data_IF_936365279474
#
_entry.id   IF_936365279474
#
_cell.length_a   1.000
_cell.length_b   1.000
_cell.length_c   1.000
_cell.angle_alpha   90.00
_cell.angle_beta   90.00
_cell.angle_gamma   90.00
#
_symmetry.space_group_name_H-M   'P 1'
#
loop_
_entity.id
_entity.type
_entity.pdbx_description
1 polymer ?
#
# COMPACT_ATOMS: atom_id res chain seq x y z
N UNK A 1 23.88 69.85 -8.58
CA UNK A 1 23.96 68.53 -9.68
C UNK A 1 23.14 67.80 -9.34
N UNK A 2 22.10 67.36 -8.83
CA UNK A 2 21.79 66.04 -8.21
C UNK A 2 22.25 64.77 -9.24
N UNK A 3 22.77 63.81 -7.92
CA UNK A 3 23.10 62.45 -8.81
C UNK A 3 21.94 61.65 -7.98
N UNK A 4 21.20 60.96 -8.82
CA UNK A 4 19.93 59.92 -8.44
C UNK A 4 20.73 58.75 -8.13
N UNK A 5 20.41 58.70 -6.61
CA UNK A 5 20.63 57.16 -5.95
C UNK A 5 19.61 56.09 -6.63
N UNK A 6 20.19 55.13 -7.65
CA UNK A 6 19.33 53.81 -7.68
C UNK A 6 19.08 53.47 -6.58
N UNK A 7 17.72 53.31 -6.43
CA UNK A 7 16.94 52.00 -5.15
C UNK A 7 17.95 50.69 -5.75
N UNK A 8 18.75 49.92 -5.34
CA UNK A 8 19.36 48.80 -5.33
C UNK A 8 18.13 47.63 -4.81
N UNK A 9 16.58 47.45 -5.45
CA UNK A 9 15.82 46.48 -5.22
C UNK A 9 16.73 45.14 -5.40
N UNK A 10 17.17 44.46 -3.80
CA UNK A 10 17.66 43.15 -3.54
C UNK A 10 16.40 42.52 -3.39
N UNK A 11 16.02 41.93 -4.46
CA UNK A 11 15.17 40.70 -4.60
C UNK A 11 15.39 39.31 -3.66
N UNK A 12 15.55 39.11 -2.59
CA UNK A 12 15.79 38.19 -2.28
C UNK A 12 14.82 37.07 -2.98
N UNK A 13 15.72 35.99 -3.45
CA UNK A 13 15.42 34.61 -4.22
C UNK A 13 15.12 33.61 -2.89
N UNK A 14 14.40 33.98 -1.94
CA UNK A 14 14.28 32.28 -1.30
C UNK A 14 14.51 31.56 -2.12
N UNK A 15 15.21 30.61 -2.23
CA UNK A 15 15.22 29.13 -2.78
C UNK A 15 14.52 28.51 -1.40
N UNK A 16 12.98 27.54 -1.96
CA UNK A 16 12.62 26.59 -0.40
C UNK A 16 12.80 25.59 -1.34
N UNK A 17 12.73 24.53 0.14
CA UNK A 17 13.01 22.90 0.26
C UNK A 17 12.56 22.68 1.31
N UNK A 18 11.25 21.80 0.69
CA UNK A 18 10.44 21.71 1.85
C UNK A 18 10.93 20.47 1.49
N UNK A 19 11.41 19.41 3.27
CA UNK A 19 11.63 18.12 3.27
C UNK A 19 10.64 17.62 4.87
N UNK A 20 9.26 16.89 4.30
CA UNK A 20 8.70 16.40 5.05
C UNK A 20 9.46 15.08 5.20
N UNK A 21 9.75 14.51 6.64
CA UNK A 21 9.93 13.40 6.96
C UNK A 21 8.92 12.33 7.26
N UNK A 22 8.88 12.20 5.76
CA UNK A 22 7.03 11.28 5.84
C UNK A 22 7.56 10.13 6.76
N UNK A 23 7.00 10.06 7.91
CA UNK A 23 7.07 8.86 8.74
C UNK A 23 6.75 7.98 7.65
N UNK A 24 8.08 7.39 6.93
CA UNK A 24 7.65 5.86 6.11
C UNK A 24 6.70 4.59 6.99
N UNK A 25 6.36 4.13 6.72
CA UNK A 25 5.47 2.72 6.90
C UNK A 25 6.56 1.73 6.89
N UNK A 26 6.64 1.28 7.92
CA UNK A 26 8.05 0.03 8.16
C UNK A 26 7.61 -1.16 7.03
N UNK A 27 7.97 -1.31 5.90
CA UNK A 27 7.90 -2.58 5.21
C UNK A 27 8.04 -4.37 6.01
N UNK A 28 8.12 -5.29 5.32
CA UNK A 28 7.71 -6.43 5.99
C UNK A 28 8.95 -6.76 5.56
N UNK A 29 9.65 -8.09 6.29
CA UNK A 29 10.48 -9.10 5.50
C UNK A 29 9.27 -10.16 5.43
N UNK A 30 9.01 -10.74 4.10
CA UNK A 30 7.57 -11.27 4.28
C UNK A 30 8.28 -12.91 3.00
N UNK A 31 7.75 -14.04 3.38
CA UNK A 31 8.01 -15.08 2.67
C UNK A 31 6.95 -14.50 1.97
N UNK A 32 6.79 -14.58 -0.13
CA UNK A 32 5.55 -14.63 -0.44
C UNK A 32 5.48 -15.78 -1.20
N UNK A 33 4.38 -16.68 -1.51
CA UNK A 33 4.26 -17.74 -1.88
C UNK A 33 2.94 -18.15 -2.56
N UNK A 34 2.95 -18.65 -4.15
CA UNK A 34 1.85 -18.91 -4.84
C UNK A 34 1.96 -19.07 -5.85
N UNK A 35 0.98 -18.52 -6.84
CA UNK A 35 0.77 -19.12 -8.50
C UNK A 35 0.83 -17.70 -9.54
N UNK A 36 0.56 -18.06 -10.71
CA UNK A 36 0.80 -16.78 -11.82
C UNK A 36 -0.27 -15.92 -11.30
N UNK A 37 -1.09 -15.33 -10.71
CA UNK A 37 -1.76 -14.22 -10.68
C UNK A 37 -1.31 -13.66 -9.16
N UNK A 38 -0.61 -14.10 -8.35
CA UNK A 38 0.03 -13.94 -7.21
C UNK A 38 1.48 -12.71 -7.73
N UNK A 39 1.98 -13.89 -8.57
CA UNK A 39 3.52 -13.33 -8.53
C UNK A 39 3.92 -12.33 -9.15
N UNK A 40 3.05 -11.47 -10.01
CA UNK A 40 3.22 -10.51 -10.19
C UNK A 40 3.36 -8.98 -9.75
N UNK A 41 2.15 -8.85 -8.41
CA UNK A 41 2.04 -8.40 -7.52
C UNK A 41 3.22 -8.40 -6.63
N UNK A 42 3.27 -9.42 -6.05
CA UNK A 42 4.25 -9.80 -5.27
C UNK A 42 5.62 -8.96 -5.30
N UNK A 43 6.44 -9.40 -7.11
CA UNK A 43 7.43 -8.79 -7.40
C UNK A 43 7.33 -7.60 -7.92
N UNK A 44 6.03 -6.72 -7.90
CA UNK A 44 6.24 -5.38 -8.26
C UNK A 44 5.81 -4.86 -6.97
N UNK A 45 5.54 -5.24 -5.45
CA UNK A 45 5.07 -4.57 -4.68
C UNK A 45 6.70 -4.53 -3.87
N UNK A 46 7.83 -5.39 -4.10
CA UNK A 46 9.04 -5.05 -4.07
C UNK A 46 10.05 -3.85 -4.89
N UNK A 47 9.36 -3.90 -5.76
CA UNK A 47 9.89 -2.82 -6.94
C UNK A 47 9.23 -1.25 -6.16
N UNK A 48 8.09 -1.02 -6.08
CA UNK A 48 7.41 0.02 -5.97
C UNK A 48 6.98 0.89 -4.37
N UNK A 49 7.13 -0.19 -3.38
CA UNK A 49 7.03 -0.06 -2.00
C UNK A 49 7.32 1.24 -1.26
N UNK A 50 8.64 1.38 -2.10
CA UNK A 50 9.39 2.78 -1.36
C UNK A 50 8.87 4.20 -2.00
N UNK A 51 8.39 4.16 -3.14
CA UNK A 51 7.87 4.98 -3.99
C UNK A 51 6.72 5.46 -3.30
N UNK A 52 5.89 4.24 -2.71
CA UNK A 52 4.79 4.31 -1.93
C UNK A 52 4.55 4.80 -0.46
N UNK A 53 5.80 5.05 -0.29
CA UNK A 53 6.11 5.49 1.23
C UNK A 53 6.05 4.35 2.74
N UNK A 54 6.63 3.39 1.86
CA UNK A 54 7.08 1.90 2.69
C UNK A 54 8.17 1.56 2.30
N UNK A 55 9.10 1.56 3.49
CA UNK A 55 10.52 1.70 3.75
C UNK A 55 10.55 0.17 4.11
N UNK A 56 12.03 -0.68 3.48
CA UNK A 56 12.31 -1.45 4.05
C UNK A 56 11.41 -3.20 3.41
N UNK A 57 10.36 -2.86 3.11
CA UNK A 57 9.65 -4.15 2.37
C UNK A 57 11.02 -4.60 1.40
N UNK A 58 10.81 -5.95 1.53
CA UNK A 58 11.57 -7.45 1.13
C UNK A 58 10.96 -8.58 1.01
N UNK A 59 10.43 -8.89 0.11
CA UNK A 59 9.70 -10.08 -0.48
C UNK A 59 10.64 -10.93 -0.88
N UNK A 60 10.77 -12.54 -0.50
CA UNK A 60 11.05 -13.93 -0.75
C UNK A 60 10.39 -14.23 -1.82
N UNK A 61 10.28 -14.71 -2.80
CA UNK A 61 8.75 -15.13 -3.71
C UNK A 61 9.04 -16.65 -4.02
N UNK A 62 8.12 -17.29 -3.36
CA UNK A 62 8.64 -18.78 -4.16
C UNK A 62 7.01 -19.25 -4.68
N UNK A 63 7.52 -19.74 -5.71
CA UNK A 63 6.30 -19.77 -6.91
C UNK A 63 6.22 -20.87 -7.92
N UNK A 64 5.15 -21.57 -8.08
CA UNK A 64 4.87 -22.53 -8.97
C UNK A 64 3.29 -22.11 -9.64
N UNK A 65 3.23 -22.83 -11.11
CA UNK A 65 2.69 -22.07 -12.35
C UNK A 65 0.98 -23.19 -11.55
N UNK A 66 0.12 -22.03 -11.88
CA UNK A 66 -1.78 -22.90 -11.27
C UNK A 66 -1.78 -23.19 -9.96
N UNK A 67 -2.65 -24.71 -9.86
CA UNK A 67 -3.02 -25.44 -8.84
C UNK A 67 -1.45 -25.54 -8.18
N UNK A 68 -0.50 -26.02 -8.93
CA UNK A 68 0.93 -26.20 -7.77
C UNK A 68 1.49 -25.02 -6.67
N UNK A 69 0.49 -23.51 -7.11
CA UNK A 69 1.26 -22.86 -6.38
C UNK A 69 -0.01 -22.45 -5.32
N UNK A 70 -0.62 -23.27 -5.11
CA UNK A 70 -1.69 -23.28 -3.64
C UNK A 70 -1.34 -23.14 -2.30
N UNK A 71 -1.50 -23.43 -1.31
CA UNK A 71 -1.29 -23.69 -0.07
C UNK A 71 -0.86 -25.39 0.03
N UNK A 72 -2.03 -26.37 -0.21
CA UNK A 72 -1.25 -27.62 -0.11
C UNK A 72 -0.57 -28.07 -0.77
N UNK A 73 -0.50 -27.81 -2.64
CA UNK A 73 0.50 -27.89 -3.40
C UNK A 73 1.90 -27.61 -2.84
N UNK A 74 2.07 -26.12 -2.22
CA UNK A 74 3.28 -26.01 -1.82
C UNK A 74 3.78 -26.83 -1.11
N UNK A 75 2.97 -27.61 -0.11
CA UNK A 75 3.44 -28.34 1.06
C UNK A 75 3.61 -29.97 0.37
N UNK A 76 2.96 -30.24 -0.46
CA UNK A 76 3.80 -31.46 -1.11
C UNK A 76 4.43 -31.43 -1.72
N UNK A 77 4.82 -30.09 -1.91
CA UNK A 77 6.25 -30.17 -3.02
C UNK A 77 7.35 -30.06 -1.61
N UNK A 78 8.03 -31.01 -1.87
CA UNK A 78 9.45 -31.50 -1.18
C UNK A 78 10.54 -29.99 -1.16
N UNK A 79 10.76 -29.74 -2.48
CA UNK A 79 11.45 -28.84 -2.59
C UNK A 79 11.22 -27.22 -2.06
N UNK A 80 9.51 -26.97 -2.55
CA UNK A 80 9.43 -25.53 -2.06
C UNK A 80 9.04 -25.59 -0.04
N UNK A 81 9.22 -27.25 0.37
CA UNK A 81 8.77 -27.29 1.67
C UNK A 81 10.10 -27.34 2.12
N UNK A 82 10.86 -28.09 1.76
CA UNK A 82 12.49 -27.54 2.04
C UNK A 82 13.13 -25.66 2.08
N UNK A 83 12.57 -25.04 1.04
CA UNK A 83 13.20 -23.98 0.70
C UNK A 83 12.19 -22.36 1.67
N UNK A 84 11.54 -23.23 2.27
CA UNK A 84 10.43 -22.08 2.81
C UNK A 84 10.78 -22.25 4.00
N UNK A 85 11.29 -23.71 4.50
CA UNK A 85 11.90 -24.19 6.24
C UNK A 85 13.40 -22.83 6.14
N UNK A 86 13.87 -23.37 5.42
CA UNK A 86 14.88 -22.68 4.98
C UNK A 86 15.25 -21.48 5.29
N UNK A 87 14.08 -20.49 4.62
CA UNK A 87 13.93 -19.22 5.13
C UNK A 87 13.07 -18.96 6.11
N UNK A 88 12.63 -19.67 6.66
CA UNK A 88 11.41 -19.43 8.08
C UNK A 88 12.46 -19.49 8.86
N UNK A 89 13.06 -20.48 9.05
CA UNK A 89 14.44 -21.35 10.10
C UNK A 89 15.30 -20.04 10.38
N UNK A 90 16.07 -18.66 9.83
CA UNK A 90 16.00 -17.94 9.99
C UNK A 90 15.83 -16.59 10.87
N UNK A 91 14.48 -16.80 11.05
CA UNK A 91 13.90 -15.66 11.86
C UNK A 91 13.76 -14.44 11.87
N UNK A 92 14.21 -14.25 10.58
CA UNK A 92 13.89 -12.82 9.99
C UNK A 92 12.50 -12.64 9.16
N UNK A 93 12.03 -13.49 8.71
CA UNK A 93 10.43 -13.43 7.92
C UNK A 93 9.64 -12.74 9.11
N UNK A 94 8.86 -11.84 9.00
CA UNK A 94 8.01 -11.55 9.51
C UNK A 94 6.66 -11.46 9.08
N UNK A 95 6.40 -11.87 8.35
CA UNK A 95 5.24 -11.96 6.89
C UNK A 95 5.18 -13.45 5.90
N UNK A 96 4.17 -13.94 6.29
CA UNK A 96 4.20 -15.17 5.78
C UNK A 96 2.70 -15.04 4.80
N UNK A 97 3.09 -14.83 3.46
CA UNK A 97 2.14 -14.46 2.33
C UNK A 97 1.51 -15.51 1.40
N UNK A 98 0.31 -16.26 1.79
CA UNK A 98 -0.18 -17.35 0.77
C UNK A 98 -1.18 -16.76 -0.23
N UNK A 99 -1.54 -17.32 -1.33
CA UNK A 99 -2.77 -17.17 -2.28
C UNK A 99 -4.04 -18.26 -2.47
N UNK A 100 -5.15 -17.86 -2.21
CA UNK A 100 -6.28 -18.67 -2.40
C UNK A 100 -6.05 -19.84 -4.10
N UNK A 101 -6.59 -20.70 -4.23
CA UNK A 101 -6.31 -21.21 -5.36
C UNK A 101 -8.31 -21.75 -5.96
N UNK A 102 -8.27 -22.66 -4.72
CA UNK A 102 -9.77 -22.82 -4.91
C UNK A 102 -10.27 -24.00 -3.05
N UNK A 103 -11.10 -24.09 -3.34
CA UNK A 103 -11.97 -24.77 -1.75
C UNK A 103 -11.42 -25.97 -1.70
N UNK A 104 -10.63 -26.91 -2.50
CA UNK A 104 -9.99 -28.43 -2.36
C UNK A 104 -8.74 -28.25 -1.93
N UNK A 105 -7.56 -27.06 -2.78
CA UNK A 105 -6.39 -26.67 -2.38
C UNK A 105 -6.16 -25.53 -1.48
N UNK A 106 -7.05 -24.95 -0.66
CA UNK A 106 -6.97 -24.02 0.08
C UNK A 106 -7.86 -24.11 1.49
N UNK A 107 -7.97 -25.45 2.01
CA UNK A 107 -8.47 -25.68 3.00
C UNK A 107 -7.95 -24.81 4.05
N UNK A 108 -8.70 -24.77 5.62
CA UNK A 108 -7.99 -23.81 6.49
C UNK A 108 -6.94 -24.88 7.13
N UNK A 109 -6.89 -26.35 6.90
CA UNK A 109 -5.73 -27.32 7.47
C UNK A 109 -4.36 -26.95 6.42
N UNK A 110 -4.84 -26.62 5.35
CA UNK A 110 -3.48 -26.45 4.56
C UNK A 110 -2.77 -24.74 4.53
N UNK A 111 -3.74 -23.65 5.06
CA UNK A 111 -2.94 -23.11 5.90
C UNK A 111 -2.14 -22.98 7.21
N UNK A 112 -2.87 -23.60 7.75
CA UNK A 112 -2.50 -24.39 9.54
C UNK A 112 -1.01 -24.72 9.23
N UNK A 113 -0.83 -25.64 8.45
CA UNK A 113 0.54 -26.33 8.38
C UNK A 113 1.72 -25.67 8.14
N UNK A 114 1.50 -24.51 7.28
CA UNK A 114 2.31 -23.28 6.84
C UNK A 114 2.46 -22.44 8.18
N UNK A 115 1.26 -22.16 8.74
CA UNK A 115 1.17 -21.23 9.93
C UNK A 115 2.49 -22.16 11.17
N UNK A 116 1.32 -22.79 11.37
CA UNK A 116 2.62 -23.64 12.50
C UNK A 116 3.47 -23.91 12.53
N UNK A 117 4.20 -23.99 11.13
CA UNK A 117 5.79 -23.91 10.80
C UNK A 117 6.62 -22.71 10.97
N UNK A 118 5.65 -21.85 10.40
CA UNK A 118 6.55 -20.52 10.27
C UNK A 118 6.19 -19.71 12.12
N UNK A 119 5.47 -20.33 13.02
CA UNK A 119 5.23 -20.09 14.14
C UNK A 119 6.49 -21.03 15.30
N UNK A 120 7.08 -21.95 14.58
CA UNK A 120 8.35 -22.50 15.55
C UNK A 120 9.32 -21.31 15.40
N UNK A 121 9.83 -20.49 14.40
CA UNK A 121 10.40 -19.86 14.19
C UNK A 121 10.16 -18.48 14.21
N UNK A 122 9.19 -17.60 14.46
CA UNK A 122 9.10 -16.96 14.75
C UNK A 122 7.26 -16.43 15.16
N UNK A 123 7.17 -16.16 16.59
CA UNK A 123 6.12 -16.26 17.38
C UNK A 123 4.99 -14.87 16.92
N UNK A 124 5.68 -13.94 16.63
CA UNK A 124 4.91 -12.89 16.33
C UNK A 124 4.93 -12.57 15.00
N UNK A 125 4.94 -13.57 14.12
CA UNK A 125 4.72 -13.44 12.50
C UNK A 125 3.64 -13.09 11.84
N UNK A 126 3.32 -12.75 10.81
CA UNK A 126 1.88 -12.15 10.52
C UNK A 126 1.59 -13.17 9.20
N UNK A 127 0.23 -13.07 8.92
CA UNK A 127 0.20 -13.78 7.67
C UNK A 127 -1.45 -12.76 7.26
N UNK A 128 -0.86 -13.28 5.87
CA UNK A 128 -1.42 -12.33 4.63
C UNK A 128 -2.00 -13.58 3.56
N UNK A 129 -3.22 -13.56 3.26
CA UNK A 129 -3.69 -14.44 2.37
C UNK A 129 -4.41 -13.47 1.47
N UNK A 130 -4.21 -13.85 0.31
CA UNK A 130 -4.52 -13.02 -1.12
C UNK A 130 -5.77 -13.90 -1.87
N UNK A 131 -6.29 -12.96 -2.73
CA UNK A 131 -7.63 -14.00 -2.54
C UNK A 131 -7.82 -13.04 -4.62
N UNK A 132 -7.22 -13.95 -5.57
CA UNK A 132 -7.31 -13.67 -6.87
C UNK A 132 -8.85 -13.48 -7.98
N UNK A 133 -8.75 -13.20 -9.10
CA UNK A 133 -9.58 -13.30 -9.31
C UNK A 133 -10.11 -14.78 -9.88
N UNK A 134 -11.62 -15.51 -10.31
CA UNK A 134 -11.43 -16.25 -10.69
C UNK A 134 -10.71 -16.50 -12.57
N UNK A 135 -10.39 -18.41 -12.95
CA UNK A 135 -9.99 -18.37 -13.92
C UNK A 135 -10.74 -17.79 -15.29
N UNK A 136 -10.63 -17.68 -16.28
CA UNK A 136 -10.95 -17.52 -17.51
C UNK A 136 -11.75 -16.06 -17.29
N UNK A 137 -11.09 -14.62 -17.29
CA UNK A 137 -11.99 -13.55 -16.90
C UNK A 137 -12.69 -13.21 -18.52
N UNK A 138 -12.26 -14.01 -19.55
CA UNK A 138 -12.68 -13.57 -21.37
C UNK A 138 -14.21 -14.29 -21.00
N UNK A 139 -14.16 -15.12 -19.89
CA UNK A 139 -15.96 -15.35 -20.12
C UNK A 139 -17.10 -14.48 -19.25
N UNK A 140 -16.41 -13.61 -18.00
CA UNK A 140 -17.58 -13.23 -17.58
C UNK A 140 -17.76 -12.00 -18.13
N UNK A 141 -19.42 -12.28 -17.99
CA UNK A 141 -20.51 -11.06 -18.15
C UNK A 141 -20.65 -9.89 -17.32
N UNK A 142 -21.12 -8.98 -17.97
CA UNK A 142 -22.01 -7.98 -16.36
C UNK A 142 -22.91 -8.40 -15.14
N UNK A 143 -23.79 -9.56 -15.58
CA UNK A 143 -24.20 -10.49 -14.63
C UNK A 143 -23.52 -11.16 -13.87
N UNK A 144 -22.73 -11.69 -13.91
CA UNK A 144 -21.82 -12.36 -13.39
C UNK A 144 -20.78 -11.73 -12.04
N UNK A 145 -20.86 -10.52 -12.29
CA UNK A 145 -20.15 -9.62 -11.53
C UNK A 145 -20.08 -9.80 -9.93
N UNK A 146 -21.26 -8.99 -9.78
CA UNK A 146 -22.24 -8.92 -8.46
C UNK A 146 -22.16 -10.72 -7.91
N UNK A 147 -22.07 -11.69 -8.69
CA UNK A 147 -22.08 -13.17 -7.64
C UNK A 147 -20.33 -13.34 -7.54
N UNK A 148 -19.38 -12.79 -8.15
CA UNK A 148 -17.86 -12.84 -8.12
C UNK A 148 -17.43 -12.55 -6.63
N UNK A 149 -18.48 -10.95 -6.66
CA UNK A 149 -17.62 -10.13 -5.41
C UNK A 149 -17.95 -10.88 -4.35
N UNK A 150 -19.39 -11.17 -4.19
CA UNK A 150 -19.95 -11.61 -3.25
C UNK A 150 -19.48 -13.05 -2.84
N UNK A 151 -19.13 -13.69 -3.83
CA UNK A 151 -18.07 -15.20 -3.40
C UNK A 151 -16.79 -15.12 -3.01
N UNK A 152 -16.29 -13.86 -3.52
CA UNK A 152 -14.74 -13.58 -2.70
C UNK A 152 -14.89 -13.12 -1.54
N UNK A 153 -15.81 -12.09 -1.22
CA UNK A 153 -15.92 -11.59 0.24
C UNK A 153 -16.54 -12.97 0.99
N UNK A 154 -17.33 -13.64 0.48
CA UNK A 154 -17.37 -15.14 1.69
C UNK A 154 -16.83 -15.55 2.17
N UNK A 155 -14.72 -15.89 1.51
CA UNK A 155 -14.12 -16.41 2.13
C UNK A 155 -13.50 -15.79 3.10
N UNK A 156 -14.12 -14.41 3.44
CA UNK A 156 -13.37 -13.90 4.70
C UNK A 156 -13.75 -14.59 6.09
N UNK A 157 -15.42 -15.19 5.78
CA UNK A 157 -16.53 -16.01 7.08
C UNK A 157 -16.29 -17.32 6.61
N UNK A 158 -15.84 -17.73 5.53
CA UNK A 158 -15.42 -19.44 5.31
C UNK A 158 -13.71 -19.73 5.76
N UNK A 159 -13.53 -18.64 5.66
CA UNK A 159 -11.72 -18.76 5.79
C UNK A 159 -11.15 -18.63 6.50
N UNK A 160 -10.97 -17.31 6.43
CA UNK A 160 -10.21 -16.07 7.25
C UNK A 160 -10.52 -15.86 8.96
N UNK A 161 -11.95 -16.14 8.99
CA UNK A 161 -12.43 -16.15 10.84
C UNK A 161 -12.05 -17.26 11.48
N UNK A 162 -12.55 -18.57 10.54
CA UNK A 162 -11.46 -19.49 11.13
C UNK A 162 -10.29 -19.81 11.68
N UNK A 163 -9.22 -19.03 10.64
CA UNK A 163 -7.97 -18.61 10.80
C UNK A 163 -7.75 -18.03 12.25
N UNK A 164 -8.14 -16.95 12.07
CA UNK A 164 -8.33 -15.68 13.37
C UNK A 164 -8.79 -16.31 14.50
N UNK A 165 -9.33 -17.22 14.62
CA UNK A 165 -9.98 -17.99 15.60
C UNK A 165 -8.97 -19.01 16.12
N UNK A 166 -8.45 -19.42 15.71
CA UNK A 166 -7.16 -20.25 15.86
C UNK A 166 -5.79 -20.01 16.12
N UNK A 167 -5.30 -18.75 15.70
CA UNK A 167 -4.23 -17.82 15.37
C UNK A 167 -4.60 -16.11 16.32
N UNK A 168 -5.20 -16.29 17.74
CA UNK A 168 -5.73 -15.22 18.11
C UNK A 168 -4.84 -14.20 18.29
N UNK A 169 -2.92 -14.48 19.02
CA UNK A 169 -2.19 -13.73 18.77
C UNK A 169 -1.12 -13.44 17.98
N UNK A 170 -2.08 -12.95 16.07
CA UNK A 170 -1.70 -12.87 14.88
C UNK A 170 -2.21 -12.48 14.17
N UNK A 171 -1.72 -11.60 13.54
CA UNK A 171 -2.46 -10.64 12.38
C UNK A 171 -3.00 -11.84 11.21
N UNK A 172 -3.83 -11.95 10.81
CA UNK A 172 -4.35 -12.97 9.54
C UNK A 172 -5.06 -11.98 9.05
N UNK A 173 -4.08 -11.26 7.81
CA UNK A 173 -4.71 -10.00 7.27
C UNK A 173 -5.02 -10.73 5.44
N UNK A 174 -6.75 -10.29 5.82
CA UNK A 174 -7.57 -10.53 4.36
C UNK A 174 -7.42 -9.70 3.22
N UNK A 175 -7.07 -10.31 2.04
CA UNK A 175 -6.53 -9.22 0.91
C UNK A 175 -7.25 -9.93 -0.70
N UNK A 176 -8.55 -9.35 -0.68
CA UNK A 176 -9.11 -9.66 -1.92
C UNK A 176 -9.10 -8.97 -3.00
N UNK A 177 -7.86 -8.68 -3.55
CA UNK A 177 -7.32 -7.88 -4.88
C UNK A 177 -7.76 -8.24 -5.71
N UNK A 178 -8.67 -9.63 -6.04
CA UNK A 178 -9.72 -10.18 -7.57
C UNK A 178 -10.75 -9.00 -7.30
N UNK A 179 -11.32 -8.06 -6.07
CA UNK A 179 -12.21 -7.03 -6.24
C UNK A 179 -11.55 -5.96 -7.12
N UNK A 180 -10.98 -5.56 -7.16
CA UNK A 180 -10.31 -4.73 -7.76
C UNK A 180 -10.16 -5.05 -9.61
N UNK A 181 -9.77 -6.69 -9.98
CA UNK A 181 -9.68 -6.97 -11.52
C UNK A 181 -11.37 -6.41 -11.96
N UNK A 182 -12.56 -7.32 -10.80
CA UNK A 182 -13.73 -7.37 -10.99
C UNK A 182 -13.95 -5.82 -11.24
N UNK A 183 -13.60 -4.61 -10.79
CA UNK A 183 -13.45 -3.14 -10.94
C UNK A 183 -13.57 -2.62 -12.45
N UNK A 184 -12.33 -3.45 -12.80
CA UNK A 184 -11.79 -2.72 -14.00
C UNK A 184 -12.70 -3.50 -15.37
N UNK A 185 -13.21 -4.79 -15.11
CA UNK A 185 -14.06 -5.78 -15.92
C UNK A 185 -15.21 -5.01 -16.06
N UNK A 186 -15.55 -4.15 -14.81
CA UNK A 186 -16.91 -3.52 -15.02
C UNK A 186 -16.85 -2.28 -15.82
N UNK A 187 -15.92 -1.68 -15.48
CA UNK A 187 -15.35 -0.10 -16.30
C UNK A 187 -15.28 -0.56 -17.85
N UNK A 188 -14.51 -1.50 -17.74
CA UNK A 188 -14.57 -2.19 -19.30
C UNK A 188 -15.85 -1.86 -19.70
N UNK A 189 -16.83 -3.62 -19.26
CA UNK A 189 -18.27 -3.25 -19.84
C UNK A 189 -18.89 -2.04 -20.45
N UNK A 190 -18.65 -0.55 -19.08
CA UNK A 190 -19.43 0.40 -19.17
C UNK A 190 -18.45 1.27 -20.31
N UNK A 191 -17.53 1.05 -21.09
CA UNK A 191 -16.85 1.52 -21.75
C UNK A 191 -16.09 2.70 -21.41
N UNK A 192 -15.68 3.15 -19.81
CA UNK A 192 -14.89 3.63 -18.76
C UNK A 192 -12.97 3.66 -18.89
N UNK A 193 -12.99 3.24 -19.50
CA UNK A 193 -11.36 2.07 -19.53
C UNK A 193 -10.88 2.53 -21.28
N UNK A 194 -10.57 3.97 -21.08
CA UNK A 194 -9.88 4.62 -22.34
C UNK A 194 -8.69 4.23 -22.33
N UNK A 195 -8.19 3.43 -23.38
CA UNK A 195 -7.49 2.58 -24.56
C UNK A 195 -7.50 1.27 -23.88
N UNK A 196 -8.19 0.27 -23.53
CA UNK A 196 -8.59 -0.66 -23.40
C UNK A 196 -9.56 -0.86 -23.90
N UNK A 197 -8.88 -2.16 -24.79
CA UNK A 197 -9.92 -2.36 -26.30
C UNK A 197 -10.59 -3.57 -25.93
N UNK A 198 -10.23 -4.34 -25.32
CA UNK A 198 -10.41 -6.08 -24.78
C UNK A 198 -10.19 -6.41 -23.45
N UNK A 199 -11.56 -7.25 -23.26
CA UNK A 199 -11.13 -7.85 -21.77
C UNK A 199 -9.82 -8.53 -21.65
N UNK A 200 -9.49 -9.79 -22.61
CA UNK A 200 -8.19 -10.45 -22.51
C UNK A 200 -7.68 -10.91 -23.96
N UNK A 201 -6.40 -10.67 -24.22
CA UNK A 201 -5.77 -11.12 -25.33
C UNK A 201 -6.42 -12.04 -26.22
N UNK A 202 -6.79 -12.06 -27.58
CA UNK A 202 -7.06 -12.59 -28.88
C UNK A 202 -5.82 -13.73 -29.07
N UNK A 203 -5.98 -15.15 -28.74
CA UNK A 203 -4.59 -15.93 -29.17
C UNK A 203 -3.82 -15.53 -30.54
N UNK A 204 -3.90 -14.58 -31.43
CA UNK A 204 -3.51 -14.19 -32.57
C UNK A 204 -3.03 -12.69 -32.71
N UNK A 205 -3.42 -11.80 -31.64
CA UNK A 205 -3.14 -10.27 -32.57
C UNK A 205 -1.74 -10.07 -31.35
N UNK A 206 -0.10 -9.60 -31.95
CA UNK A 206 0.85 -9.43 -31.23
C UNK A 206 0.57 -8.05 -30.16
N UNK A 207 1.30 -8.05 -29.05
CA UNK A 207 1.91 -6.66 -28.80
C UNK A 207 0.98 -5.43 -28.25
N UNK A 208 -0.10 -5.27 -27.81
CA UNK A 208 -0.95 -4.20 -27.22
C UNK A 208 -0.78 -4.19 -26.07
N UNK A 209 -0.55 -3.27 -24.87
CA UNK A 209 -1.08 -3.05 -23.62
C UNK A 209 -2.93 -2.92 -23.13
N UNK A 210 -3.94 -3.08 -24.85
CA UNK A 210 -4.71 -2.79 -24.56
C UNK A 210 -5.82 -3.39 -23.86
N UNK A 211 -5.27 -4.41 -23.24
CA UNK A 211 -6.30 -5.81 -22.37
C UNK A 211 -5.96 -5.96 -20.98
N UNK A 212 -7.09 -6.51 -20.66
CA UNK A 212 -6.71 -6.27 -18.94
C UNK A 212 -6.28 -7.55 -18.26
N UNK A 213 -6.44 -8.67 -19.47
CA UNK A 213 -6.16 -10.18 -19.03
C UNK A 213 -4.83 -10.45 -20.49
N UNK A 214 -3.96 -10.80 -20.45
CA UNK A 214 -2.70 -11.51 -21.76
C UNK A 214 -3.22 -12.64 -22.16
N UNK A 215 -3.96 -13.53 -21.88
CA UNK A 215 -4.72 -15.04 -22.28
C UNK A 215 -5.62 -14.84 -21.57
N UNK A 216 -6.53 -16.16 -22.17
CA UNK A 216 -7.69 -16.94 -21.82
C UNK A 216 -7.79 -17.64 -20.39
N UNK A 217 -6.64 -17.48 -19.15
CA UNK A 217 -6.21 -18.21 -18.61
C UNK A 217 -6.80 -17.53 -17.49
N UNK A 218 -6.26 -16.17 -17.76
CA UNK A 218 -6.55 -14.71 -16.95
C UNK A 218 -5.34 -14.20 -16.26
N UNK A 219 -4.05 -14.80 -16.75
CA UNK A 219 -2.96 -13.59 -16.46
C UNK A 219 -3.18 -12.15 -16.52
N UNK A 220 -3.13 -11.38 -15.54
CA UNK A 220 -2.99 -10.24 -15.48
C UNK A 220 -2.10 -9.42 -16.61
N UNK A 221 -2.23 -8.41 -17.22
CA UNK A 221 -1.17 -7.43 -17.79
C UNK A 221 -1.00 -6.50 -16.73
N UNK A 222 -0.64 -5.07 -17.14
CA UNK A 222 -0.12 -4.33 -16.57
C UNK A 222 -0.87 -3.52 -15.72
N UNK A 223 -1.88 -3.47 -16.59
CA UNK A 223 -3.15 -2.71 -15.31
C UNK A 223 -3.36 -2.97 -14.20
N UNK A 224 -4.02 -4.30 -14.43
CA UNK A 224 -4.16 -5.80 -13.46
C UNK A 224 -3.71 -5.77 -12.06
N UNK A 225 -2.00 -5.86 -13.01
CA UNK A 225 -0.98 -5.81 -12.03
C UNK A 225 -0.73 -4.65 -11.28
N UNK A 226 -0.65 -3.37 -12.19
CA UNK A 226 -0.69 -2.26 -10.39
C UNK A 226 -1.65 -2.08 -9.74
N UNK A 227 -3.02 -1.97 -10.21
CA UNK A 227 -4.18 -2.12 -9.35
C UNK A 227 -3.78 -3.11 -8.45
N UNK A 228 -3.56 -4.26 -8.19
CA UNK A 228 -3.06 -5.18 -7.28
C UNK A 228 -2.33 -4.89 -6.58
N UNK A 229 -1.29 -4.50 -6.64
CA UNK A 229 -0.05 -4.59 -6.25
C UNK A 229 -0.34 -3.40 -4.83
N UNK A 230 -1.25 -1.71 -5.90
CA UNK A 230 -1.46 -0.63 -5.07
C UNK A 230 -2.38 -1.13 -4.26
N UNK A 231 -3.39 -2.38 -4.32
CA UNK A 231 -5.00 -2.83 -3.16
C UNK A 231 -3.62 -3.23 -2.02
N UNK A 232 -2.36 -4.06 -2.40
CA UNK A 232 -1.77 -4.83 -1.50
C UNK A 232 -0.64 -3.79 -0.84
N UNK A 233 -0.57 -2.72 -1.12
CA UNK A 233 -0.01 -1.79 -0.33
C UNK A 233 -0.80 -0.91 0.63
N UNK A 234 -2.34 -0.78 0.00
CA UNK A 234 -3.16 -0.30 1.13
C UNK A 234 -3.68 -1.15 2.14
N UNK A 235 -3.79 -2.43 1.69
CA UNK A 235 -4.05 -3.34 2.63
C UNK A 235 -3.27 -4.26 3.66
N UNK A 236 -1.65 -3.81 3.29
CA UNK A 236 -0.93 -4.41 3.90
C UNK A 236 -0.51 -3.31 5.38
N UNK A 237 -0.28 -2.06 4.06
CA UNK A 237 0.38 -1.12 5.19
C UNK A 237 -0.27 0.39 5.32
N UNK A 238 -1.48 0.07 4.94
CA UNK A 238 -2.46 1.29 4.85
C UNK A 238 -2.04 3.04 4.08
N UNK A 239 -0.89 2.42 3.33
CA UNK A 239 -0.80 2.95 1.92
C UNK A 239 -2.73 3.86 1.59
N UNK A 240 -2.77 5.39 1.35
CA UNK A 240 -3.70 5.74 0.99
C UNK A 240 -3.47 6.17 -0.24
N UNK A 241 -3.79 5.71 -1.33
CA UNK A 241 -3.45 5.39 -2.96
C UNK A 241 -3.97 7.22 -3.23
N UNK A 242 -5.26 7.55 -2.82
CA UNK A 242 -5.28 9.01 -3.24
C UNK A 242 -4.12 10.31 -2.15
N UNK A 243 -3.44 9.82 -1.77
CA UNK A 243 -2.12 10.56 -1.34
C UNK A 243 -0.77 10.40 -1.92
N UNK A 244 -0.86 9.40 -3.23
CA UNK A 244 0.19 9.24 -3.61
C UNK A 244 0.28 9.98 -4.84
N UNK A 245 1.59 10.02 -5.60
CA UNK A 245 1.63 11.02 -7.40
C UNK A 245 0.67 9.66 -7.83
N UNK A 246 -0.34 10.44 -9.26
CA UNK A 246 -0.95 9.41 -10.11
C UNK A 246 0.14 8.59 -10.36
N UNK A 247 -0.66 6.98 -9.71
CA UNK A 247 -0.50 5.66 -10.66
C UNK A 247 -0.69 5.65 -11.71
N UNK A 248 0.08 5.26 -12.87
CA UNK A 248 0.03 5.46 -14.30
C UNK A 248 0.46 4.04 -15.09
N UNK A 249 -0.14 3.46 -15.69
CA UNK A 249 0.48 2.31 -16.83
C UNK A 249 0.57 2.99 -18.05
N UNK A 250 2.17 3.25 -18.65
CA UNK A 250 2.96 3.78 -19.24
C UNK A 250 1.53 3.51 -21.07
N UNK A 251 1.05 3.11 -21.24
CA UNK A 251 -0.10 2.67 -22.25
C UNK A 251 -1.52 3.31 -22.19
N UNK A 252 -1.97 2.83 -20.63
CA UNK A 252 -2.93 3.56 -20.01
C UNK A 252 -3.01 4.92 -19.50
N UNK A 253 -2.40 6.21 -19.88
CA UNK A 253 -1.81 7.06 -18.27
C UNK A 253 -3.34 8.02 -18.34
N UNK A 254 -4.80 7.53 -18.91
CA UNK A 254 -5.66 8.51 -18.31
C UNK A 254 -6.58 7.42 -17.11
N UNK A 255 -6.20 6.17 -17.22
CA UNK A 255 -6.95 5.31 -16.27
C UNK A 255 -6.43 5.46 -14.65
N UNK A 256 -7.62 6.27 -13.98
CA UNK A 256 -7.14 6.77 -12.10
C UNK A 256 -7.03 5.36 -11.73
N UNK A 257 -5.61 4.54 -11.62
CA UNK A 257 -5.74 3.50 -10.40
C UNK A 257 -5.66 3.83 -9.20
N UNK A 258 -5.25 5.37 -8.69
CA UNK A 258 -5.49 5.51 -7.24
C UNK A 258 -6.92 5.45 -6.42
N UNK A 259 -7.77 5.95 -7.52
CA UNK A 259 -9.22 6.06 -7.35
C UNK A 259 -9.78 4.48 -7.56
N UNK A 260 -9.21 3.42 -8.78
CA UNK A 260 -9.96 2.26 -8.04
C UNK A 260 -9.28 1.34 -6.99
N UNK A 261 -7.99 1.99 -6.70
CA UNK A 261 -7.43 0.75 -5.66
C UNK A 261 -7.93 1.56 -3.89
N UNK A 262 -8.11 3.20 -3.70
CA UNK A 262 -9.10 3.40 -2.90
C UNK A 262 -10.22 3.18 -2.77
N UNK A 263 -11.31 2.96 -3.81
CA UNK A 263 -12.23 2.51 -3.94
C UNK A 263 -12.72 0.56 -3.15
N UNK A 264 -11.98 -0.19 -3.55
CA UNK A 264 -11.89 -1.72 -3.52
C UNK A 264 -11.04 -1.54 -2.06
N UNK A 265 -10.02 -0.57 -1.14
CA UNK A 265 -9.53 -0.03 0.04
C UNK A 265 -10.63 -0.49 0.74
N UNK A 266 -11.61 1.10 0.70
CA UNK A 266 -12.93 0.99 1.33
C UNK A 266 -13.63 -0.11 1.38
N UNK A 267 -13.63 -1.01 0.78
CA UNK A 267 -14.13 -2.15 0.54
C UNK A 267 -13.75 -3.10 1.49
N UNK A 268 -12.26 -3.78 1.61
CA UNK A 268 -11.81 -4.56 2.33
C UNK A 268 -11.00 -3.66 3.74
N UNK A 269 -11.18 -2.66 3.56
CA UNK A 269 -10.84 -1.98 5.31
C UNK A 269 -11.59 -2.19 6.49
N UNK A 270 -12.84 -3.14 6.81
CA UNK A 270 -13.39 -3.30 7.59
C UNK A 270 -13.44 -4.64 8.04
N UNK A 271 -12.73 -5.66 6.75
CA UNK A 271 -12.37 -6.99 7.34
C UNK A 271 -10.63 -7.05 8.16
N UNK A 272 -10.23 -6.00 7.53
CA UNK A 272 -8.86 -6.00 8.55
C UNK A 272 -8.45 -5.07 9.74
N UNK A 273 -9.74 -4.31 10.56
CA UNK A 273 -9.91 -3.28 11.34
C UNK A 273 -9.04 -3.48 12.70
N UNK A 274 -7.67 -3.37 13.16
CA UNK A 274 -6.99 -3.30 13.88
C UNK A 274 -6.10 -4.39 13.99
N UNK A 275 -5.97 -4.80 12.62
CA UNK A 275 -4.75 -5.72 12.04
C UNK A 275 -3.70 -4.69 11.46
N UNK A 276 -3.95 -3.92 10.83
CA UNK A 276 -3.20 -2.99 10.21
C UNK A 276 -1.55 -2.25 10.87
N UNK A 277 -0.82 -1.94 10.84
CA UNK A 277 0.17 -1.32 11.50
C UNK A 277 -0.60 0.28 12.10
N UNK A 278 -0.53 0.46 13.23
CA UNK A 278 -1.34 1.94 13.79
C UNK A 278 -0.75 3.09 13.30
N UNK A 279 -1.90 3.47 11.93
CA UNK A 279 -1.37 4.75 11.60
C UNK A 279 0.03 5.04 11.09
N UNK A 280 0.75 5.32 10.65
CA UNK A 280 2.11 5.70 10.58
C UNK A 280 1.40 7.39 11.20
N UNK A 281 2.04 7.70 11.92
CA UNK A 281 2.31 8.75 13.29
C UNK A 281 1.85 9.80 11.85
N UNK A 282 0.68 10.43 12.55
CA UNK A 282 -0.10 11.33 11.12
C UNK A 282 1.21 12.18 10.67
N UNK A 283 1.02 11.95 8.85
CA UNK A 283 1.75 12.64 8.02
C UNK A 283 1.40 13.95 8.49
N UNK A 284 2.59 14.69 8.94
CA UNK A 284 2.64 16.61 9.04
C UNK A 284 3.15 17.00 7.61
N UNK A 285 1.98 16.68 6.84
CA UNK A 285 2.06 17.51 5.28
C UNK A 285 2.10 19.45 5.63
N UNK A 286 2.96 19.37 6.11
CA UNK A 286 3.60 20.88 6.50
C UNK A 286 3.19 22.13 5.19
N UNK A 287 2.51 22.54 5.18
CA UNK A 287 1.93 23.34 4.06
C UNK A 287 2.36 24.77 4.07
N UNK A 288 3.20 25.80 3.27
CA UNK A 288 3.52 26.83 4.11
C UNK A 288 2.55 27.98 3.01
N UNK A 289 2.17 28.86 3.63
CA UNK A 289 2.14 30.03 3.02
C UNK A 289 2.91 31.30 3.12
N UNK A 290 3.42 32.20 2.12
CA UNK A 290 4.22 33.45 2.87
C UNK A 290 3.70 34.38 2.42
N UNK A 291 3.60 35.41 3.12
CA UNK A 291 3.23 36.93 2.96
C UNK A 291 4.99 37.28 3.16
N UNK A 292 5.17 38.32 2.72
CA UNK A 292 6.66 39.77 3.07
C UNK A 292 7.28 38.96 4.45
N UNK A 293 6.01 38.83 5.57
CA UNK A 293 6.61 38.75 7.08
C UNK A 293 6.15 37.55 7.24
N UNK A 294 5.20 36.68 7.03
CA UNK A 294 4.94 35.72 7.84
C UNK A 294 4.83 34.26 7.50
N UNK A 295 4.50 33.19 8.34
CA UNK A 295 4.74 32.02 7.88
C UNK A 295 3.84 30.74 8.70
N UNK A 296 3.15 29.84 7.86
CA UNK A 296 2.11 29.48 8.56
C UNK A 296 2.55 27.62 8.04
N UNK A 297 2.54 26.79 8.51
CA UNK A 297 2.60 25.54 9.20
C UNK A 297 1.22 24.95 9.67
N UNK A 298 0.71 24.02 8.33
CA UNK A 298 -0.64 23.05 8.75
C UNK A 298 0.29 21.83 9.12
N UNK A 299 -0.60 21.21 9.80
CA UNK A 299 -0.31 19.67 9.65
C UNK A 299 -1.84 18.71 10.37
N UNK A 300 -1.75 17.57 10.40
CA UNK A 300 -3.46 16.71 10.91
C UNK A 300 -2.54 16.82 12.03
N UNK A 301 -3.59 16.94 13.09
CA UNK A 301 -3.35 16.48 14.67
C UNK A 301 -4.64 15.46 15.11
N UNK A 302 -4.22 14.55 16.38
CA UNK A 302 -4.97 13.54 17.07
C UNK A 302 -5.27 14.60 18.01
N UNK A 303 -6.21 14.08 18.58
CA UNK A 303 -6.36 14.46 20.47
C UNK A 303 -6.10 14.35 21.50
N UNK A 304 -5.14 12.86 21.10
CA UNK A 304 -4.28 12.44 22.10
C UNK A 304 -3.05 12.68 22.13
N UNK A 305 -2.67 13.76 21.23
CA UNK A 305 -1.03 14.15 21.46
C UNK A 305 -1.32 16.17 21.14
N UNK A 306 0.23 16.35 21.92
CA UNK A 306 0.68 17.32 22.12
C UNK A 306 1.71 17.34 20.96
N UNK A 307 1.58 18.60 20.12
CA UNK A 307 2.34 19.22 19.19
C UNK A 307 3.92 19.90 19.56
N UNK A 308 4.87 19.83 19.39
CA UNK A 308 5.78 20.76 19.57
C UNK A 308 6.36 21.45 18.30
N UNK A 309 5.94 22.94 18.60
CA UNK A 309 6.29 23.35 16.70
C UNK A 309 8.45 24.00 17.48
N UNK A 310 9.13 23.76 17.04
CA UNK A 310 10.13 23.99 16.73
C UNK A 310 10.93 24.46 15.75
N UNK A 311 12.09 25.53 16.02
CA UNK A 311 12.84 26.62 14.92
C UNK A 311 14.39 26.06 15.29
N UNK A 312 15.10 26.06 13.88
CA UNK A 312 16.75 26.22 14.19
C UNK A 312 17.23 27.06 12.87
N UNK A 313 18.22 27.64 13.81
CA UNK A 313 18.92 28.55 12.25
C UNK A 313 19.65 27.25 11.63
N UNK A 314 20.25 26.26 11.89
CA UNK A 314 20.40 25.10 11.07
C UNK A 314 20.11 23.93 11.11
N UNK A 315 19.54 23.08 9.95
CA UNK A 315 19.04 22.16 9.58
C UNK A 315 20.13 20.61 10.09
N UNK A 316 21.11 20.94 10.46
CA UNK A 316 22.17 20.07 10.58
C UNK A 316 22.35 19.77 11.94
N UNK A 317 22.02 20.46 13.24
CA UNK A 317 22.92 21.10 14.41
C UNK A 317 22.03 20.52 15.43
N UNK A 318 21.04 19.56 15.27
CA UNK A 318 20.31 18.70 16.23
C UNK A 318 19.61 19.68 17.40
N UNK A 319 20.17 21.23 17.49
CA UNK A 319 19.71 21.78 18.50
C UNK A 319 18.74 22.94 17.90
N UNK A 320 17.46 22.34 18.58
CA UNK A 320 16.28 23.08 17.95
C UNK A 320 15.87 23.55 19.36
N UNK A 321 15.01 24.77 18.90
CA UNK A 321 14.74 25.41 19.96
C UNK A 321 13.10 25.51 19.95
N UNK A 322 12.09 25.03 21.08
CA UNK A 322 10.65 24.82 21.53
C UNK A 322 10.32 26.29 20.88
N UNK A 323 9.27 26.80 20.14
CA UNK A 323 8.64 27.70 19.58
C UNK A 323 7.07 28.00 20.16
N UNK A 324 6.77 26.45 20.42
CA UNK A 324 4.89 27.08 21.24
C UNK A 324 4.80 25.27 20.90
N UNK A 325 3.75 25.01 21.79
CA UNK A 325 3.41 23.84 21.83
C UNK A 325 1.51 23.82 21.66
N UNK A 326 1.01 22.98 20.33
CA UNK A 326 -0.34 22.88 20.76
C UNK A 326 -1.09 21.65 21.25
N UNK A 327 -2.16 21.74 21.89
CA UNK A 327 -2.76 20.47 22.23
C UNK A 327 -3.49 20.03 21.08
N UNK A 328 -3.71 18.79 20.62
CA UNK A 328 -4.14 17.79 19.00
C UNK A 328 -5.61 18.50 19.15
N UNK A 329 -6.12 18.07 17.93
CA UNK A 329 -7.19 17.98 17.86
C UNK A 329 -7.32 16.94 16.59
N UNK A 330 -8.53 16.25 16.39
CA UNK A 330 -8.18 15.74 15.43
C UNK A 330 -9.32 16.37 14.30
N UNK A 331 -8.48 16.64 13.38
CA UNK A 331 -8.45 17.26 11.89
C UNK A 331 -7.38 18.58 11.62
N UNK A 332 -7.51 19.07 10.74
CA UNK A 332 -6.06 20.25 10.90
C UNK A 332 -6.03 21.16 11.42
N UNK A 333 -4.78 21.17 11.76
CA UNK A 333 -4.20 21.80 12.91
C UNK A 333 -3.33 23.11 11.76
N UNK A 334 -3.49 24.02 12.69
CA UNK A 334 -2.33 25.33 11.68
C UNK A 334 -1.72 26.64 12.71
N UNK A 335 -0.34 26.69 12.50
CA UNK A 335 0.42 27.55 13.19
C UNK A 335 0.85 29.02 12.31
N UNK A 336 1.04 29.82 12.87
CA UNK A 336 1.56 31.25 12.12
C UNK A 336 2.34 31.78 12.95
N UNK A 337 3.43 32.29 12.20
CA UNK A 337 4.66 33.24 12.90
C UNK A 337 5.10 34.59 11.79
N UNK A 338 5.54 35.19 12.38
CA UNK A 338 6.47 36.20 11.58
C UNK A 338 8.00 36.02 11.61
N UNK A 339 8.44 36.01 10.50
CA UNK A 339 10.11 36.05 10.11
C UNK A 339 10.82 37.06 9.42
N UNK A 340 11.68 37.30 10.10
CA UNK A 340 12.48 38.91 10.15
C UNK A 340 13.79 38.36 9.31
N UNK A 341 13.47 37.97 7.79
CA UNK A 341 14.58 37.55 6.88
C UNK A 341 15.77 36.91 6.58
N UNK A 342 16.40 36.13 8.10
CA UNK A 342 16.96 35.26 8.73
C UNK A 342 16.55 33.69 8.15
N UNK A 343 17.54 33.32 7.24
CA UNK A 343 17.07 31.86 6.99
C UNK A 343 16.65 31.18 8.44
N UNK A 344 15.50 30.32 8.60
CA UNK A 344 15.06 29.70 9.53
C UNK A 344 14.44 28.36 9.19
N UNK A 345 14.59 27.57 10.15
CA UNK A 345 14.09 25.66 9.88
C UNK A 345 12.90 25.65 10.61
N UNK A 346 11.68 25.39 10.31
CA UNK A 346 10.91 24.64 11.44
C UNK A 346 10.26 23.62 11.54
N UNK A 347 9.98 22.59 12.00
CA UNK A 347 9.77 21.68 12.67
C UNK A 347 8.40 21.16 13.62
N UNK A 348 7.31 20.28 13.05
CA UNK A 348 6.68 19.86 14.30
C UNK A 348 6.62 18.52 15.06
N UNK A 349 6.67 18.13 16.12
CA UNK A 349 7.05 16.78 16.87
C UNK A 349 6.02 16.40 17.81
N UNK A 350 5.15 15.62 17.19
CA UNK A 350 4.54 15.28 17.98
C UNK A 350 4.84 14.61 19.37
N UNK A 351 4.68 14.57 20.71
CA UNK A 351 4.61 13.16 22.04
C UNK A 351 3.12 13.08 22.03
N UNK A 352 3.39 11.92 22.74
CA UNK A 352 2.49 11.05 23.77
C UNK A 352 1.95 11.90 24.84
N UNK A 353 0.49 12.16 25.04
CA UNK A 353 -0.20 13.07 26.03
C UNK A 353 0.36 12.15 26.94
N UNK A 354 1.09 12.71 28.05
CA UNK A 354 1.49 12.29 29.30
C UNK A 354 0.00 12.40 30.42
N UNK A 355 -0.37 10.50 30.56
CA UNK A 355 -1.47 10.42 31.77
C UNK A 355 -0.98 11.26 32.67
#
# INVERSE_FOLDING_TARGET
MMVPIRLLTITLLFTLVAFSADAAVQGYRGLFMGHSFFRPSAQQLNQLSAEWGVDGHIGHTIFRGGSNGSPLKLWEDSEVLQDATDLLSGGQIELLALTYYSAENSRIEDYQQWFDLALESNPEIKFLITIPWTLGPHRITPGDLEGLRLGTLALFDSLITPLRQRYPNNAVIFCPYGLGAYELIENFFDGELDGVEYLSAAPSSNSGDEYLFRDATGHANDLVTTLSTLTWANTLYGVDPTELDPVRVTNLPEVDLNSFAYEVGQIVMPYNEGLLPPEPPLLVRASFNTTRTHITLSWTGTSDSRYQIERSPDFGSGSWTLVETAEGVNGEMTWLDTVDGASMFFRIVPQASSD
#
